data_IF_741554229546
#
_entry.id   IF_741554229546
#
_cell.length_a   1.000
_cell.length_b   1.000
_cell.length_c   1.000
_cell.angle_alpha   90.00
_cell.angle_beta   90.00
_cell.angle_gamma   90.00
#
_symmetry.space_group_name_H-M   'P 1'
#
loop_
_entity.id
_entity.type
_entity.pdbx_description
1 polymer ?
#
# COMPACT_ATOMS: atom_id res chain seq x y z
N UNK A 1 7.76 16.58 -3.70
CA UNK A 1 7.63 14.86 -3.70
C UNK A 1 8.30 14.27 -4.51
N UNK A 2 8.86 12.88 -4.13
CA UNK A 2 9.79 11.84 -5.19
C UNK A 2 9.04 11.62 -6.81
N UNK A 3 9.60 12.06 -7.68
CA UNK A 3 8.60 11.48 -8.97
C UNK A 3 8.47 9.73 -8.92
N UNK A 4 9.24 9.24 -8.24
CA UNK A 4 9.23 7.51 -8.19
C UNK A 4 9.39 7.01 -6.95
N UNK A 5 8.93 6.30 -6.59
CA UNK A 5 9.03 5.65 -5.24
C UNK A 5 8.75 3.94 -5.17
N UNK A 6 9.58 3.16 -4.87
CA UNK A 6 9.43 1.83 -4.36
C UNK A 6 8.66 1.86 -2.97
N UNK A 7 7.98 0.57 -3.10
CA UNK A 7 6.96 0.63 -1.99
C UNK A 7 7.33 -1.34 -2.00
N UNK A 8 7.43 -1.76 -1.09
CA UNK A 8 7.77 -3.13 -0.22
C UNK A 8 6.87 -3.47 0.86
N UNK A 9 5.81 -4.54 0.82
CA UNK A 9 4.59 -5.23 1.71
C UNK A 9 5.65 -6.68 2.19
N UNK A 10 6.36 -5.97 3.46
CA UNK A 10 7.11 -6.75 4.13
C UNK A 10 6.32 -7.76 4.80
N UNK A 11 5.69 -7.49 5.29
CA UNK A 11 4.63 -8.48 6.17
C UNK A 11 3.55 -7.60 6.75
N UNK A 12 2.47 -8.68 7.51
CA UNK A 12 1.17 -8.27 7.67
C UNK A 12 0.43 -9.47 7.57
N UNK A 13 -0.98 -9.38 7.73
CA UNK A 13 -2.27 -10.17 6.90
C UNK A 13 -3.22 -9.48 6.65
N UNK A 14 -4.55 -9.69 5.47
CA UNK A 14 -5.50 -9.37 4.92
C UNK A 14 -6.83 -10.41 5.49
N UNK A 15 -7.66 -9.60 5.59
CA UNK A 15 -8.72 -10.43 5.34
C UNK A 15 -9.41 -11.54 4.28
N UNK A 16 -9.44 -12.62 4.45
CA UNK A 16 -10.20 -14.02 3.27
C UNK A 16 -11.18 -14.52 4.13
N UNK A 17 -12.29 -14.57 3.34
CA UNK A 17 -13.28 -14.75 3.95
C UNK A 17 -13.65 -14.66 5.30
N UNK A 18 -13.52 -13.40 5.97
CA UNK A 18 -13.86 -13.42 7.71
C UNK A 18 -12.53 -13.65 8.09
N UNK A 19 -11.33 -14.12 7.36
CA UNK A 19 -10.26 -14.80 8.67
C UNK A 19 -8.91 -13.76 8.29
N UNK A 20 -8.47 -13.57 8.76
CA UNK A 20 -6.82 -13.00 9.00
C UNK A 20 -6.22 -13.86 8.48
N UNK A 21 -5.25 -13.21 7.71
CA UNK A 21 -4.50 -14.46 6.64
C UNK A 21 -3.13 -13.75 6.34
N UNK A 22 -1.83 -14.18 6.62
CA UNK A 22 -0.63 -13.74 5.91
C UNK A 22 -0.56 -13.22 4.57
N UNK A 23 -0.26 -12.80 3.69
CA UNK A 23 0.50 -12.87 2.70
C UNK A 23 2.12 -12.73 2.35
N UNK A 24 2.62 -12.92 0.71
CA UNK A 24 3.39 -13.20 0.36
C UNK A 24 4.61 -11.28 0.02
N UNK A 25 5.68 -11.20 0.54
CA UNK A 25 6.06 -10.32 0.51
C UNK A 25 6.06 -10.02 -1.01
N UNK A 26 6.16 -8.75 -1.43
CA UNK A 26 6.04 -8.14 -2.67
C UNK A 26 6.48 -6.66 -2.69
N UNK A 27 7.03 -6.34 -4.08
CA UNK A 27 7.32 -4.67 -4.18
C UNK A 27 7.07 -4.51 -5.75
N UNK A 28 6.92 -3.18 -5.33
CA UNK A 28 6.25 -2.71 -6.95
C UNK A 28 6.66 -1.22 -6.72
N UNK A 29 6.89 -0.64 -8.63
CA UNK A 29 7.17 0.93 -7.99
C UNK A 29 5.95 1.67 -8.01
N UNK A 30 5.56 2.94 -8.00
CA UNK A 30 4.64 4.02 -8.00
C UNK A 30 5.74 5.54 -8.31
N UNK A 31 4.78 5.81 -10.12
CA UNK A 31 5.41 7.08 -10.39
C UNK A 31 4.01 8.16 -9.79
N UNK A 32 4.45 9.30 -9.43
CA UNK A 32 4.03 10.55 -8.86
C UNK A 32 2.32 10.63 -10.13
N UNK A 33 1.43 10.73 -9.27
CA UNK A 33 -0.04 10.90 -10.33
C UNK A 33 -0.60 9.36 -10.38
N UNK A 34 -0.04 8.18 -10.43
CA UNK A 34 -0.07 6.83 -10.57
C UNK A 34 -1.41 6.40 -9.68
N UNK A 35 -1.92 5.68 -10.24
CA UNK A 35 -2.84 4.81 -9.07
C UNK A 35 -2.79 3.38 -10.22
N UNK A 36 -2.43 2.22 -9.33
CA UNK A 36 -2.44 0.72 -9.00
C UNK A 36 -2.89 -0.10 -9.23
N UNK A 37 -3.59 -1.13 -9.50
CA UNK A 37 -3.85 -2.12 -8.82
C UNK A 37 -3.12 -3.80 -8.55
N UNK A 38 -2.81 -3.87 -7.87
CA UNK A 38 -1.60 -4.91 -7.13
C UNK A 38 -2.22 -6.32 -6.62
N UNK A 39 -1.72 -7.06 -7.04
CA UNK A 39 -1.78 -8.57 -6.54
C UNK A 39 -1.22 -9.18 -5.20
N UNK A 40 -2.24 -9.25 -4.23
CA UNK A 40 -1.73 -9.99 -3.01
C UNK A 40 -1.94 -11.05 -2.86
N UNK A 41 -0.73 -12.18 -2.60
CA UNK A 41 -0.92 -13.50 -2.65
C UNK A 41 -1.31 -14.16 -1.00
N UNK A 42 -1.97 -15.03 -1.18
CA UNK A 42 -2.28 -15.66 0.09
C UNK A 42 -2.32 -17.35 -0.05
N UNK A 43 -1.97 -18.02 1.03
CA UNK A 43 -2.20 -19.32 0.90
C UNK A 43 -3.63 -20.07 0.84
N UNK A 44 -4.53 -19.04 1.10
CA UNK A 44 -5.96 -19.17 -0.18
C UNK A 44 -6.28 -18.63 -1.18
N UNK A 45 -5.14 -17.90 -1.57
CA UNK A 45 -5.33 -17.61 -2.93
C UNK A 45 -4.79 -16.09 -3.14
N UNK A 46 -5.46 -15.59 -4.38
CA UNK A 46 -4.76 -14.61 -4.61
C UNK A 46 -6.02 -13.14 -5.01
N UNK A 47 -6.10 -11.88 -4.16
CA UNK A 47 -6.53 -10.55 -4.47
C UNK A 47 -5.80 -9.83 -4.66
N UNK A 48 -6.96 -9.28 -5.47
CA UNK A 48 -6.33 -7.19 -6.00
C UNK A 48 -6.40 -6.44 -4.86
N UNK A 49 -5.79 -5.54 -4.91
CA UNK A 49 -6.27 -3.96 -4.46
C UNK A 49 -5.52 -3.27 -5.24
N UNK A 50 -5.82 -2.11 -4.81
CA UNK A 50 -5.41 -0.54 -5.65
C UNK A 50 -4.49 0.38 -4.45
N UNK A 51 -3.23 0.55 -4.87
CA UNK A 51 -2.15 1.87 -4.50
C UNK A 51 -2.71 2.54 -5.12
N UNK A 52 -2.15 3.62 -4.72
CA UNK A 52 -1.85 5.27 -5.83
C UNK A 52 -0.31 6.36 -4.74
N UNK A 53 0.06 6.50 -5.90
CA UNK A 53 0.50 7.79 -5.54
C UNK A 53 0.14 9.41 -5.62
N UNK A 54 0.10 10.20 -4.94
CA UNK A 54 -0.47 11.18 -5.30
C UNK A 54 -0.10 12.40 -4.59
N UNK A 55 0.23 13.86 -4.85
CA UNK A 55 1.02 15.18 -3.98
C UNK A 55 1.81 14.52 -3.03
N UNK A 56 2.44 13.42 -2.84
CA UNK A 56 3.89 13.32 -2.09
C UNK A 56 2.80 12.02 -1.13
N UNK A 57 1.41 12.01 -1.19
CA UNK A 57 0.40 10.82 -0.53
C UNK A 57 0.64 9.34 -0.65
N UNK A 58 1.07 8.92 -0.08
CA UNK A 58 0.93 6.73 -0.71
C UNK A 58 -0.61 6.43 -0.26
N UNK A 59 -1.21 6.08 -1.07
CA UNK A 59 -2.62 5.50 -0.50
C UNK A 59 -2.83 4.10 -1.16
N UNK A 60 -2.98 3.25 0.53
CA UNK A 60 -2.94 1.89 0.39
C UNK A 60 -4.43 1.37 0.41
N UNK A 61 -4.39 0.34 0.06
CA UNK A 61 -6.04 -0.74 0.14
C UNK A 61 -7.15 0.62 -0.41
N UNK A 62 -6.92 1.63 -1.69
CA UNK A 62 -7.97 2.25 -1.95
C UNK A 62 -7.42 3.28 -2.95
N UNK A 63 -8.11 4.04 -3.60
CA UNK A 63 -8.20 4.44 -4.78
C UNK A 63 -8.02 6.10 -4.22
N UNK A 64 -6.70 7.13 -4.65
CA UNK A 64 -7.02 8.59 -4.47
C UNK A 64 -8.05 9.10 -5.08
N UNK A 65 -8.68 8.56 -6.06
CA UNK A 65 -9.28 9.58 -7.01
C UNK A 65 -10.91 8.99 -6.73
N UNK A 66 -11.43 8.23 -5.81
CA UNK A 66 -12.89 7.75 -5.90
C UNK A 66 -13.37 8.22 -4.44
N UNK A 67 -14.41 9.14 -4.05
CA UNK A 67 -14.64 10.32 -3.39
C UNK A 67 -14.95 8.80 -1.87
N UNK A 68 -15.72 7.97 -2.51
CA UNK A 68 -16.56 7.10 -1.92
C UNK A 68 -15.53 6.42 -1.27
N UNK A 69 -14.38 5.76 -1.83
CA UNK A 69 -13.23 4.84 -0.87
C UNK A 69 -11.86 5.79 -0.69
N UNK A 70 -12.08 6.88 -0.52
CA UNK A 70 -10.97 7.70 -0.18
C UNK A 70 -10.99 7.81 1.42
N UNK A 71 -12.04 7.36 2.03
CA UNK A 71 -12.40 7.40 3.70
C UNK A 71 -11.68 5.80 4.33
N UNK A 72 -11.31 5.02 3.28
CA UNK A 72 -10.97 3.75 3.88
C UNK A 72 -9.38 3.69 3.72
N UNK A 73 -9.10 4.27 3.09
CA UNK A 73 -7.34 3.96 2.38
C UNK A 73 -6.56 4.01 3.44
N UNK A 74 -5.39 3.92 4.15
CA UNK A 74 -4.53 4.46 4.90
C UNK A 74 -3.61 5.45 4.13
N UNK A 75 -2.87 6.40 4.87
CA UNK A 75 -2.64 7.33 4.11
C UNK A 75 -0.98 7.33 4.47
N UNK A 76 -0.13 7.56 3.87
CA UNK A 76 0.98 7.38 4.25
C UNK A 76 1.82 9.22 3.16
N UNK A 77 2.21 10.15 4.30
CA UNK A 77 2.63 11.47 3.78
C UNK A 77 4.01 11.38 3.52
N UNK A 78 4.99 12.05 2.39
CA UNK A 78 5.89 12.13 2.26
C UNK A 78 6.86 12.44 3.11
N UNK A 79 7.71 11.96 3.42
CA UNK A 79 8.68 12.06 4.62
C UNK A 79 10.39 12.30 3.33
N UNK A 80 11.14 13.13 3.70
CA UNK A 80 12.43 13.54 3.74
C UNK A 80 13.20 12.00 4.11
N UNK A 81 12.56 11.01 4.93
CA UNK A 81 13.62 9.95 4.77
C UNK A 81 13.32 8.58 3.93
N UNK A 82 12.59 9.04 3.14
CA UNK A 82 11.94 8.01 2.16
C UNK A 82 13.11 8.57 1.38
N UNK A 83 13.88 9.26 1.27
CA UNK A 83 15.72 9.08 0.40
C UNK A 83 16.33 8.12 0.79
N UNK A 84 16.62 7.83 2.69
CA UNK A 84 17.25 6.64 2.55
C UNK A 84 16.61 5.20 2.92
N UNK A 85 14.91 5.41 2.83
CA UNK A 85 13.93 4.42 2.97
C UNK A 85 13.78 4.28 4.35
N UNK A 86 11.91 4.42 4.56
CA UNK A 86 11.38 4.08 5.82
C UNK A 86 10.72 3.20 5.96
N UNK A 87 10.28 2.41 6.81
CA UNK A 87 9.37 1.50 7.30
C UNK A 87 8.45 1.95 8.13
N UNK A 88 7.25 1.58 7.93
CA UNK A 88 5.99 2.13 8.40
C UNK A 88 4.84 0.99 8.98
N UNK A 89 4.30 0.94 9.93
CA UNK A 89 3.16 -0.06 10.28
C UNK A 89 1.78 0.07 10.14
N UNK A 90 0.78 -0.09 9.26
CA UNK A 90 -0.19 0.33 9.00
C UNK A 90 -1.40 -0.20 8.79
N UNK A 91 -2.76 -0.04 9.04
CA UNK A 91 -3.71 -0.47 9.06
C UNK A 91 -4.42 0.05 8.66
N UNK A 92 -5.01 -1.01 7.19
CA UNK A 92 -6.31 -0.33 6.31
C UNK A 92 -7.78 -0.60 6.96
N UNK A 93 -8.52 0.04 6.76
CA UNK A 93 -9.72 -0.02 6.49
C UNK A 93 -10.77 -0.20 5.09
N UNK A 94 -9.98 -0.62 3.85
CA UNK A 94 -10.59 -0.74 2.57
C UNK A 94 -10.68 -2.37 2.24
N UNK A 95 -10.25 -2.70 0.93
CA UNK A 95 -10.93 -3.96 0.56
C UNK A 95 -10.46 -4.97 1.36
N UNK A 96 -8.99 -4.60 1.47
CA UNK A 96 -8.12 -5.94 1.78
C UNK A 96 -8.08 -5.90 3.62
N UNK A 97 -8.53 -4.97 3.80
CA UNK A 97 -8.63 -4.58 5.28
C UNK A 97 -6.94 -5.07 5.91
N UNK A 98 -5.71 -4.76 5.68
CA UNK A 98 -4.83 -4.97 6.15
C UNK A 98 -4.58 -4.73 7.52
N UNK A 99 -3.92 -5.73 8.06
CA UNK A 99 -3.56 -5.85 9.52
C UNK A 99 -1.68 -5.66 9.48
N UNK A 100 -1.39 -4.82 10.81
CA UNK A 100 -0.37 -5.31 10.52
C UNK A 100 0.76 -4.72 9.54
N UNK A 101 0.46 -4.17 8.05
CA UNK A 101 0.67 -3.79 7.24
C UNK A 101 2.35 -3.45 7.21
N UNK A 102 3.33 -4.20 7.50
CA UNK A 102 4.76 -3.37 7.41
C UNK A 102 5.19 -3.03 5.94
N UNK A 103 5.31 -2.29 5.74
CA UNK A 103 5.06 -1.32 4.14
C UNK A 103 7.13 -0.69 4.36
N UNK A 104 7.63 -1.08 3.65
CA UNK A 104 8.83 -0.04 3.31
C UNK A 104 9.26 0.77 1.81
N UNK A 105 8.78 1.87 2.37
CA UNK A 105 8.86 3.12 1.13
C UNK A 105 10.48 3.87 0.66
N UNK A 106 10.83 3.76 -0.23
CA UNK A 106 12.19 4.47 -0.82
C UNK A 106 11.92 5.35 -1.73
N UNK A 107 12.80 6.49 -1.95
CA UNK A 107 12.79 7.46 -3.28
C UNK A 107 13.16 6.17 -4.67
N UNK A 108 12.76 6.15 -5.45
CA UNK A 108 13.22 5.89 -6.74
C UNK A 108 13.84 6.54 -7.83
N UNK A 109 13.89 7.50 -7.97
CA UNK A 109 14.13 8.86 -8.84
C UNK A 109 15.50 9.24 -8.59
#
# INVERSE_FOLDING_TARGET
>A
PAKRIKVEFLDGTVAVRGKSRAFSPLSFLLKEGETRSIRITTAKGKKKTTVGYRNGVLYLDGNPSNVRQRSAAAKIDFSPAWNSGRTYRVNTRGKLNFKGLKVRIKRAD
#
